data_IF_288619320709
#
_entry.id   IF_288619320709
#
_cell.length_a   1.000
_cell.length_b   1.000
_cell.length_c   1.000
_cell.angle_alpha   90.00
_cell.angle_beta   90.00
_cell.angle_gamma   90.00
#
_symmetry.space_group_name_H-M   'P 1'
#
loop_
_entity.id
_entity.type
_entity.pdbx_description
1 polymer ?
#
# COMPACT_ATOMS: atom_id res chain seq x y z
N UNK A 1 -50.29 -10.79 79.93
CA UNK A 1 -50.20 -9.59 78.81
C UNK A 1 -49.34 -8.92 78.82
N UNK A 2 -48.11 -9.20 79.22
CA UNK A 2 -47.06 -8.06 79.43
C UNK A 2 -45.31 -8.67 78.62
N UNK A 3 -45.99 -9.92 78.41
CA UNK A 3 -44.58 -10.65 78.19
C UNK A 3 -43.96 -10.53 76.20
N UNK A 4 -44.92 -10.44 75.75
CA UNK A 4 -45.34 -10.06 73.82
C UNK A 4 -44.47 -9.36 73.44
N UNK A 5 -45.14 -7.74 74.16
CA UNK A 5 -44.42 -6.52 73.85
C UNK A 5 -43.18 -6.38 73.84
N UNK A 6 -42.77 -6.59 75.28
CA UNK A 6 -41.29 -6.61 75.23
C UNK A 6 -40.31 -7.22 74.41
N UNK A 7 -40.68 -8.19 73.86
CA UNK A 7 -39.97 -9.23 73.25
C UNK A 7 -39.87 -9.27 71.90
N UNK A 8 -40.82 -8.56 71.49
CA UNK A 8 -41.31 -7.60 70.12
C UNK A 8 -40.32 -6.48 69.83
N UNK A 9 -40.39 -5.50 71.30
CA UNK A 9 -39.50 -4.01 71.05
C UNK A 9 -37.86 -4.37 71.30
N UNK A 10 -37.46 -5.45 72.36
CA UNK A 10 -35.73 -6.10 71.98
C UNK A 10 -35.84 -6.51 70.52
N UNK A 11 -36.29 -7.16 70.10
CA UNK A 11 -36.21 -8.31 68.32
C UNK A 11 -36.07 -6.43 67.57
N UNK A 12 -37.13 -5.84 67.47
CA UNK A 12 -37.47 -4.88 67.28
C UNK A 12 -36.00 -3.68 67.03
N UNK A 13 -35.22 -3.60 67.91
CA UNK A 13 -33.99 -3.00 68.65
C UNK A 13 -32.82 -3.65 67.69
N UNK A 14 -32.71 -4.89 67.73
CA UNK A 14 -31.72 -5.64 67.33
C UNK A 14 -31.68 -6.06 65.89
N UNK A 15 -32.74 -5.74 65.65
CA UNK A 15 -33.07 -6.20 63.81
C UNK A 15 -32.57 -4.78 63.34
N UNK A 16 -32.97 -3.40 63.62
CA UNK A 16 -32.72 -2.13 63.90
C UNK A 16 -31.32 -2.12 63.88
N UNK A 17 -30.29 -2.44 64.72
CA UNK A 17 -29.21 -2.57 65.15
C UNK A 17 -28.57 -3.31 64.24
N UNK A 18 -28.76 -4.17 63.90
CA UNK A 18 -28.51 -5.70 62.59
C UNK A 18 -28.30 -5.08 61.47
N UNK A 19 -29.59 -3.76 60.99
CA UNK A 19 -29.61 -3.58 59.70
C UNK A 19 -28.57 -1.99 59.88
N UNK A 20 -28.35 -1.44 60.95
CA UNK A 20 -27.25 -0.42 60.62
C UNK A 20 -26.14 -1.02 60.68
N UNK A 21 -26.02 -2.48 60.50
CA UNK A 21 -24.08 -2.80 60.50
C UNK A 21 -24.22 -3.41 59.62
N UNK A 22 -25.00 -4.52 59.06
CA UNK A 22 -24.93 -5.00 57.76
C UNK A 22 -25.25 -3.75 56.66
N UNK A 23 -26.05 -2.85 56.76
CA UNK A 23 -25.85 -1.59 56.21
C UNK A 23 -25.35 -0.45 56.50
N UNK A 24 -23.72 -1.19 57.06
CA UNK A 24 -22.58 -0.04 57.58
C UNK A 24 -23.10 1.26 57.12
N UNK A 25 -23.06 2.13 58.18
CA UNK A 25 -23.52 3.49 56.82
C UNK A 25 -22.66 3.50 55.36
N UNK A 26 -23.39 3.33 54.59
CA UNK A 26 -22.70 3.80 53.11
C UNK A 26 -22.58 5.24 53.22
N UNK A 27 -21.11 5.36 53.42
CA UNK A 27 -20.55 6.76 53.07
C UNK A 27 -20.82 7.23 51.77
N UNK A 28 -21.91 8.04 51.99
CA UNK A 28 -22.13 8.57 50.34
C UNK A 28 -21.06 9.43 49.87
N UNK A 29 -20.18 9.79 50.13
CA UNK A 29 -18.80 10.43 50.16
C UNK A 29 -17.82 9.40 49.34
N UNK A 30 -17.45 8.52 50.12
CA UNK A 30 -17.13 6.84 49.44
C UNK A 30 -17.83 6.61 48.11
N UNK A 31 -19.01 6.60 48.00
CA UNK A 31 -20.06 6.32 46.97
C UNK A 31 -19.49 6.94 45.69
N UNK A 32 -19.38 8.15 46.17
CA UNK A 32 -19.44 9.17 45.25
C UNK A 32 -17.98 9.56 44.21
N UNK A 33 -17.22 9.02 45.62
CA UNK A 33 -15.81 9.04 45.14
C UNK A 33 -15.23 7.92 44.45
N UNK A 34 -16.34 6.86 44.30
CA UNK A 34 -15.92 5.39 43.46
C UNK A 34 -17.21 5.85 41.97
N UNK A 35 -17.84 6.31 41.96
CA UNK A 35 -18.56 6.93 41.26
C UNK A 35 -17.71 8.28 39.97
N UNK A 36 -17.15 9.03 41.04
CA UNK A 36 -15.99 10.20 40.27
C UNK A 36 -14.58 9.28 39.28
N UNK A 37 -14.17 8.41 40.50
CA UNK A 37 -13.12 7.42 39.56
C UNK A 37 -13.60 7.12 38.40
N UNK A 38 -14.94 5.97 38.44
CA UNK A 38 -15.39 5.11 37.37
C UNK A 38 -15.84 6.31 35.81
N UNK A 39 -16.06 7.38 36.58
CA UNK A 39 -16.09 8.27 35.72
C UNK A 39 -14.84 8.36 34.96
N UNK A 40 -14.18 8.64 35.34
CA UNK A 40 -12.85 9.79 35.12
C UNK A 40 -12.38 8.19 34.04
N UNK A 41 -12.42 6.81 34.75
CA UNK A 41 -12.28 5.81 34.17
C UNK A 41 -12.51 5.20 33.18
N UNK A 42 -13.96 5.69 33.06
CA UNK A 42 -14.37 5.50 31.51
C UNK A 42 -14.39 6.58 30.34
N UNK A 43 -13.75 8.26 30.86
CA UNK A 43 -13.56 9.00 29.73
C UNK A 43 -12.23 8.39 29.04
N UNK A 44 -10.84 7.67 30.08
CA UNK A 44 -9.74 7.65 29.77
C UNK A 44 -10.10 6.24 28.44
N UNK A 45 -10.64 5.35 28.78
CA UNK A 45 -11.46 4.36 28.08
C UNK A 45 -11.84 4.76 26.64
N UNK A 46 -12.31 5.51 26.61
CA UNK A 46 -13.40 6.35 25.43
C UNK A 46 -12.00 7.22 24.04
N UNK A 47 -10.87 7.41 25.18
CA UNK A 47 -9.87 8.41 24.68
C UNK A 47 -9.13 7.23 23.61
N UNK A 48 -8.89 6.42 24.70
CA UNK A 48 -8.10 4.98 24.34
C UNK A 48 -8.52 4.06 23.03
N UNK A 49 -9.83 4.35 23.06
CA UNK A 49 -10.74 3.71 22.06
C UNK A 49 -10.78 4.08 20.71
N UNK A 50 -11.14 5.64 20.71
CA UNK A 50 -10.56 6.55 19.88
C UNK A 50 -9.41 6.43 19.23
N UNK A 51 -8.32 6.51 19.75
CA UNK A 51 -7.26 6.07 19.30
C UNK A 51 -6.78 5.22 18.44
N UNK A 52 -6.84 4.19 19.88
CA UNK A 52 -6.97 2.47 18.72
C UNK A 52 -7.75 2.97 17.24
N UNK A 53 -9.14 2.94 17.64
CA UNK A 53 -9.95 3.31 16.04
C UNK A 53 -8.90 3.98 15.00
N UNK A 54 -8.61 4.68 15.55
CA UNK A 54 -7.77 5.82 14.07
C UNK A 54 -6.88 5.32 13.86
N UNK A 55 -5.80 4.73 15.09
CA UNK A 55 -4.19 3.61 14.29
C UNK A 55 -5.32 2.39 13.54
N UNK A 56 -6.21 1.57 13.75
CA UNK A 56 -6.49 0.55 13.00
C UNK A 56 -7.16 0.87 11.43
N UNK A 57 -7.56 2.33 11.71
CA UNK A 57 -7.72 2.71 9.99
C UNK A 57 -6.53 3.03 9.52
N UNK A 58 -5.76 3.79 9.84
CA UNK A 58 -4.58 3.78 9.19
C UNK A 58 -3.67 2.70 8.94
N UNK A 59 -3.67 1.69 9.54
CA UNK A 59 -3.23 0.18 9.04
C UNK A 59 -4.14 -0.56 8.21
N UNK A 60 -5.31 -0.44 7.84
CA UNK A 60 -6.38 -1.01 6.88
C UNK A 60 -5.82 -0.33 5.50
N UNK A 61 -5.80 1.40 5.83
CA UNK A 61 -5.35 2.10 4.36
C UNK A 61 -4.10 1.66 4.36
N UNK A 62 -3.17 1.23 5.18
CA UNK A 62 -1.94 1.22 4.98
C UNK A 62 -1.46 -0.24 4.06
N UNK A 63 -2.53 -1.21 4.79
CA UNK A 63 -2.99 -2.91 4.04
C UNK A 63 -3.26 -2.58 2.86
N UNK A 64 -4.48 -1.77 2.35
CA UNK A 64 -4.88 -1.79 0.73
C UNK A 64 -4.12 -1.08 0.29
N UNK A 65 -2.82 0.24 0.56
CA UNK A 65 -2.18 0.34 -0.57
C UNK A 65 -0.79 -0.74 -0.53
N UNK A 66 -0.89 -1.52 0.17
CA UNK A 66 0.43 -2.20 0.20
C UNK A 66 -0.07 -3.45 -0.97
N UNK A 67 -1.70 -3.87 -0.90
CA UNK A 67 -1.95 -4.59 -1.51
C UNK A 67 -2.18 -4.25 -2.92
N UNK A 68 -2.45 -3.45 -3.07
CA UNK A 68 -2.59 -2.50 -4.73
C UNK A 68 -1.07 -2.80 -5.31
N UNK A 69 -0.14 -1.91 -4.84
CA UNK A 69 1.30 -2.28 -4.75
C UNK A 69 1.39 -3.57 -5.39
N UNK A 70 1.50 -4.82 -4.48
CA UNK A 70 2.26 -6.15 -4.64
C UNK A 70 1.30 -6.99 -6.15
N UNK A 71 0.07 -6.18 -6.32
CA UNK A 71 -0.97 -6.52 -7.44
C UNK A 71 -0.28 -6.19 -8.72
N UNK A 72 0.06 -4.53 -8.89
CA UNK A 72 0.64 -3.98 -9.93
C UNK A 72 2.20 -4.38 -9.99
N UNK A 73 2.99 -4.38 -9.13
CA UNK A 73 3.96 -5.23 -9.30
C UNK A 73 4.29 -6.46 -10.14
N UNK A 74 3.25 -7.64 -9.71
CA UNK A 74 3.27 -8.88 -10.09
C UNK A 74 2.55 -8.62 -11.69
N UNK A 75 1.78 -7.70 -11.85
CA UNK A 75 1.25 -7.42 -13.84
C UNK A 75 2.72 -7.37 -14.33
N UNK A 76 3.19 -5.72 -13.41
CA UNK A 76 4.50 -5.25 -14.81
C UNK A 76 5.35 -6.48 -14.99
N UNK A 77 5.99 -7.49 -13.66
CA UNK A 77 6.78 -8.08 -13.82
C UNK A 77 5.97 -9.63 -14.70
N UNK A 78 5.26 -10.14 -14.36
CA UNK A 78 4.50 -10.84 -15.27
C UNK A 78 4.91 -10.20 -16.72
N UNK A 79 4.57 -9.04 -17.02
CA UNK A 79 4.41 -8.87 -18.62
C UNK A 79 6.12 -8.93 -19.05
N UNK A 80 6.96 -8.04 -18.15
CA UNK A 80 8.32 -8.33 -18.58
C UNK A 80 9.01 -9.45 -18.54
N UNK A 81 8.53 -10.51 -17.84
CA UNK A 81 9.12 -11.90 -17.64
C UNK A 81 8.41 -12.69 -19.44
N UNK A 82 7.44 -12.47 -19.55
CA UNK A 82 6.90 -12.76 -20.89
C UNK A 82 7.86 -12.35 -22.06
N UNK A 83 7.99 -11.10 -22.26
CA UNK A 83 8.30 -10.44 -23.33
C UNK A 83 10.03 -10.96 -22.91
N UNK A 84 10.43 -11.02 -21.73
CA UNK A 84 12.07 -11.69 -21.94
C UNK A 84 11.98 -12.85 -22.39
N UNK A 85 11.22 -13.42 -21.82
CA UNK A 85 11.28 -15.50 -22.57
C UNK A 85 11.18 -15.31 -24.24
N UNK A 86 10.12 -14.00 -24.78
CA UNK A 86 9.99 -14.06 -26.32
C UNK A 86 11.25 -13.65 -26.86
N UNK A 87 12.24 -12.83 -26.14
CA UNK A 87 13.82 -12.22 -26.66
C UNK A 87 14.16 -13.41 -26.55
N UNK A 88 14.46 -14.11 -25.58
CA UNK A 88 15.08 -15.06 -25.87
C UNK A 88 14.98 -16.42 -26.42
N UNK A 89 13.33 -16.59 -27.09
CA UNK A 89 13.53 -17.69 -27.76
C UNK A 89 13.83 -17.02 -29.10
N UNK A 90 13.50 -15.95 -29.42
CA UNK A 90 13.81 -15.17 -30.99
C UNK A 90 15.24 -15.42 -30.90
N UNK A 91 16.03 -15.17 -29.87
CA UNK A 91 17.56 -15.24 -29.75
C UNK A 91 18.01 -16.32 -30.44
N UNK A 92 17.34 -17.51 -29.34
CA UNK A 92 17.87 -19.12 -29.56
C UNK A 92 17.12 -19.50 -30.90
N UNK A 93 16.39 -19.05 -32.12
CA UNK A 93 16.26 -19.49 -33.20
C UNK A 93 16.95 -18.92 -34.19
N UNK A 94 17.35 -17.47 -33.50
CA UNK A 94 18.41 -17.00 -34.96
C UNK A 94 19.86 -17.67 -34.57
N UNK A 95 19.95 -18.30 -33.37
CA UNK A 95 21.12 -19.05 -33.10
C UNK A 95 21.08 -20.76 -34.16
N UNK A 96 19.81 -21.55 -34.00
CA UNK A 96 19.30 -22.38 -34.93
C UNK A 96 19.21 -22.14 -36.33
N UNK A 97 19.24 -21.11 -37.12
CA UNK A 97 19.32 -20.53 -38.65
C UNK A 97 20.53 -20.41 -39.09
N UNK A 98 21.44 -19.55 -37.70
CA UNK A 98 23.23 -19.39 -37.92
C UNK A 98 23.77 -20.86 -38.38
N UNK A 99 23.10 -21.79 -37.37
CA UNK A 99 23.89 -23.16 -37.41
C UNK A 99 24.02 -24.04 -38.68
N UNK A 100 22.12 -24.37 -38.81
CA UNK A 100 21.51 -25.12 -40.01
C UNK A 100 22.56 -24.41 -41.22
N UNK A 101 22.78 -22.87 -41.64
CA UNK A 101 23.34 -22.69 -42.68
C UNK A 101 24.66 -22.74 -42.80
N UNK A 102 25.27 -22.78 -41.40
CA UNK A 102 26.70 -22.94 -41.28
C UNK A 102 26.99 -24.49 -41.74
N UNK A 103 26.62 -25.82 -41.39
CA UNK A 103 26.39 -26.66 -41.27
C UNK A 103 25.63 -27.56 -42.42
N UNK A 104 25.38 -26.84 -43.39
CA UNK A 104 24.97 -26.97 -44.38
C UNK A 104 26.35 -26.89 -45.38
N UNK A 105 27.22 -26.29 -45.05
CA UNK A 105 28.76 -25.44 -46.24
C UNK A 105 30.13 -25.67 -45.43
N UNK A 106 29.89 -26.59 -44.20
CA UNK A 106 31.00 -26.89 -43.87
C UNK A 106 31.50 -27.88 -44.29
N UNK A 107 30.93 -28.64 -45.12
CA UNK A 107 31.18 -30.25 -45.91
C UNK A 107 31.13 -30.11 -47.41
N UNK A 108 31.41 -29.16 -48.03
CA UNK A 108 32.07 -29.40 -49.68
C UNK A 108 33.24 -28.43 -50.35
N UNK A 109 34.17 -28.86 -50.36
CA UNK A 109 35.36 -28.39 -51.82
C UNK A 109 35.79 -26.84 -51.52
N UNK A 110 35.74 -26.45 -50.09
CA UNK A 110 36.94 -25.82 -50.11
C UNK A 110 36.35 -24.20 -50.42
N UNK A 111 34.98 -23.95 -50.79
CA UNK A 111 34.84 -22.62 -51.55
C UNK A 111 34.36 -21.69 -50.55
N UNK A 112 35.06 -20.06 -50.57
CA UNK A 112 34.16 -19.34 -50.21
C UNK A 112 32.81 -18.98 -50.04
N UNK A 113 32.14 -18.41 -48.81
CA UNK A 113 30.99 -18.18 -48.77
C UNK A 113 30.58 -17.03 -49.54
N UNK A 114 29.45 -17.46 -50.11
CA UNK A 114 28.60 -16.88 -51.16
C UNK A 114 28.16 -15.65 -50.40
N UNK A 115 27.96 -14.30 -51.21
CA UNK A 115 27.67 -13.20 -50.51
C UNK A 115 26.07 -13.13 -50.40
N UNK A 116 25.02 -13.62 -50.94
CA UNK A 116 23.73 -14.06 -51.08
C UNK A 116 23.25 -14.09 -49.96
N UNK A 117 23.93 -15.31 -48.95
CA UNK A 117 23.64 -15.62 -47.47
C UNK A 117 24.02 -14.46 -46.43
N UNK A 118 24.73 -13.55 -46.68
CA UNK A 118 25.43 -12.25 -45.89
C UNK A 118 23.86 -11.41 -45.70
N UNK A 119 22.99 -11.09 -46.96
CA UNK A 119 22.33 -10.37 -46.76
C UNK A 119 21.18 -10.90 -46.04
N UNK A 120 20.32 -11.90 -46.26
CA UNK A 120 19.68 -13.12 -45.42
C UNK A 120 19.70 -13.28 -43.83
N UNK A 121 21.03 -13.05 -43.17
CA UNK A 121 21.76 -13.01 -42.17
C UNK A 121 21.52 -11.41 -41.82
N UNK A 122 21.95 -10.60 -42.36
CA UNK A 122 21.58 -9.15 -41.81
C UNK A 122 20.12 -8.74 -41.86
N UNK A 123 19.45 -9.18 -42.61
CA UNK A 123 17.57 -9.20 -42.61
C UNK A 123 16.82 -10.23 -41.44
N UNK A 124 17.64 -11.54 -41.28
CA UNK A 124 17.51 -11.71 -39.60
C UNK A 124 17.79 -10.94 -38.26
N UNK A 125 18.48 -10.95 -38.30
CA UNK A 125 19.29 -9.96 -37.61
C UNK A 125 18.77 -8.61 -37.35
N UNK A 126 18.54 -7.98 -38.14
CA UNK A 126 18.09 -6.63 -38.50
C UNK A 126 16.59 -7.13 -37.87
N UNK A 127 15.78 -7.86 -38.27
CA UNK A 127 14.57 -8.08 -37.49
C UNK A 127 14.32 -8.24 -36.18
N UNK A 128 15.59 -9.08 -35.94
CA UNK A 128 15.78 -9.52 -34.22
C UNK A 128 15.95 -8.68 -33.46
N UNK A 129 17.11 -7.80 -34.09
CA UNK A 129 17.12 -6.69 -33.04
C UNK A 129 16.24 -5.42 -33.43
N UNK A 130 15.14 -5.78 -34.48
CA UNK A 130 13.86 -4.94 -34.34
C UNK A 130 12.74 -5.44 -33.85
N UNK A 131 12.92 -6.29 -32.85
CA UNK A 131 11.68 -6.74 -31.71
C UNK A 131 11.50 -5.32 -30.84
N UNK A 132 10.45 -5.05 -30.88
CA UNK A 132 9.57 -3.98 -29.84
C UNK A 132 9.59 -4.71 -28.78
N UNK A 133 10.27 -3.47 -27.16
CA UNK A 133 9.86 -4.00 -26.20
C UNK A 133 8.68 -3.39 -25.16
N UNK A 134 7.63 -3.36 -25.70
CA UNK A 134 6.69 -2.49 -25.01
C UNK A 134 6.01 -2.82 -23.69
N UNK A 135 6.41 -4.21 -23.16
CA UNK A 135 6.69 -4.21 -21.94
C UNK A 135 7.17 -3.25 -20.75
N UNK A 136 8.37 -3.05 -21.59
CA UNK A 136 9.48 -2.70 -21.10
C UNK A 136 9.78 -1.17 -20.81
N UNK A 137 9.13 -0.50 -22.45
CA UNK A 137 8.35 1.04 -22.80
C UNK A 137 7.25 1.54 -21.87
N UNK A 138 6.56 0.49 -21.67
CA UNK A 138 5.62 0.86 -20.21
C UNK A 138 5.92 0.90 -19.43
N UNK A 139 6.95 0.21 -19.00
CA UNK A 139 7.39 0.29 -17.00
C UNK A 139 8.26 1.50 -17.18
N UNK A 140 9.07 1.34 -18.02
CA UNK A 140 9.73 2.58 -17.90
C UNK A 140 8.93 3.94 -18.15
N UNK A 141 7.61 4.03 -18.81
CA UNK A 141 7.26 5.16 -18.70
C UNK A 141 6.27 5.54 -17.54
N UNK A 142 6.32 4.12 -16.96
CA UNK A 142 5.33 4.50 -15.54
C UNK A 142 6.45 4.76 -14.51
N UNK A 143 7.88 3.98 -14.30
CA UNK A 143 8.33 4.67 -13.45
C UNK A 143 8.91 6.21 -13.67
N UNK A 144 8.79 7.20 -14.30
CA UNK A 144 8.53 8.60 -14.79
C UNK A 144 7.46 9.09 -14.35
N UNK A 145 6.70 8.11 -14.83
CA UNK A 145 5.37 8.97 -14.32
C UNK A 145 5.39 8.99 -12.77
N UNK A 146 6.01 8.05 -12.10
CA UNK A 146 6.18 7.78 -10.48
C UNK A 146 7.07 8.94 -9.71
N UNK A 147 7.98 9.08 -10.54
CA UNK A 147 8.73 9.85 -10.74
C UNK A 147 8.45 11.27 -10.50
N UNK A 148 7.46 11.64 -11.27
CA UNK A 148 6.85 13.17 -11.64
C UNK A 148 5.97 13.27 -9.98
N UNK A 149 5.03 11.98 -9.93
CA UNK A 149 4.64 12.23 -8.66
C UNK A 149 4.55 12.36 -7.13
N UNK A 150 5.94 11.15 -6.91
CA UNK A 150 6.74 11.82 -5.98
C UNK A 150 7.28 13.26 -5.90
N UNK A 151 7.70 14.20 -6.84
CA UNK A 151 8.28 15.21 -7.22
C UNK A 151 7.22 15.90 -6.52
N UNK A 152 5.94 15.74 -6.95
CA UNK A 152 4.55 16.72 -6.56
C UNK A 152 4.21 16.33 -5.23
N UNK A 153 4.44 14.99 -4.79
CA UNK A 153 3.71 14.96 -3.58
C UNK A 153 5.01 15.49 -2.11
N UNK A 154 6.38 15.67 -2.58
CA UNK A 154 7.10 16.26 -1.89
C UNK A 154 7.08 17.51 -1.63
N UNK A 155 6.37 18.47 -2.66
CA UNK A 155 6.13 19.81 -2.82
C UNK A 155 5.24 20.07 -1.78
N UNK A 156 4.09 19.34 -2.05
CA UNK A 156 3.16 19.57 -1.49
C UNK A 156 3.14 19.22 0.35
N UNK A 157 3.97 18.01 0.86
CA UNK A 157 4.66 18.02 2.06
C UNK A 157 5.13 19.29 2.43
N UNK A 158 6.28 19.60 1.26
CA UNK A 158 7.03 21.03 2.18
C UNK A 158 6.31 21.94 2.54
N UNK A 159 4.99 22.20 1.51
CA UNK A 159 3.58 23.05 1.68
C UNK A 159 3.60 23.39 3.32
N UNK A 160 2.84 21.51 3.32
CA UNK A 160 1.75 21.66 4.52
C UNK A 160 2.73 21.68 5.70
N UNK A 161 3.72 21.56 6.21
CA UNK A 161 4.70 21.47 7.09
C UNK A 161 5.39 23.13 7.03
N UNK A 162 5.73 23.66 6.05
CA UNK A 162 6.40 25.22 6.68
C UNK A 162 5.52 26.26 6.55
N UNK A 163 4.63 26.31 5.80
CA UNK A 163 3.50 26.81 5.34
C UNK A 163 1.85 27.17 6.46
N UNK A 164 1.90 25.64 6.88
CA UNK A 164 1.00 25.29 7.48
C UNK A 164 -0.74 24.79 7.07
N UNK A 165 -1.25 24.39 7.68
CA UNK A 165 -2.47 23.71 6.71
C UNK A 165 -3.37 24.50 6.35
N UNK A 166 -4.26 24.23 4.94
CA UNK A 166 -5.09 25.20 4.23
C UNK A 166 -5.13 26.56 4.24
N UNK A 167 -3.76 27.11 3.41
CA UNK A 167 -3.67 28.34 2.35
C UNK A 167 -3.25 27.87 1.49
N UNK A 168 -3.90 28.66 0.69
CA UNK A 168 -4.08 28.92 -0.57
C UNK A 168 -3.28 29.37 -1.57
N UNK A 169 -1.85 28.40 -1.87
CA UNK A 169 -0.96 29.24 -2.51
C UNK A 169 -1.36 28.84 -4.00
N UNK A 170 -1.58 29.67 -5.13
CA UNK A 170 -2.31 29.47 -6.39
C UNK A 170 -0.89 28.87 -7.52
N UNK A 171 0.22 29.10 -7.40
CA UNK A 171 1.28 28.68 -7.95
C UNK A 171 1.43 27.39 -7.19
N UNK A 172 1.81 27.13 -6.54
CA UNK A 172 1.77 25.43 -5.97
C UNK A 172 0.56 24.48 -6.44
N UNK A 173 -0.57 24.94 -6.21
CA UNK A 173 -1.63 24.44 -6.94
C UNK A 173 -1.55 23.83 -8.31
N UNK A 174 -1.44 25.31 -9.15
CA UNK A 174 -0.96 24.88 -10.92
C UNK A 174 0.42 23.99 -10.96
N UNK A 175 1.34 24.20 -10.26
CA UNK A 175 2.54 23.65 -10.04
C UNK A 175 2.16 21.68 -10.05
N UNK A 176 1.48 21.43 -8.92
CA UNK A 176 1.11 20.00 -8.84
C UNK A 176 -0.28 19.63 -9.96
N UNK A 177 -1.21 20.37 -10.46
CA UNK A 177 -2.07 20.08 -11.72
C UNK A 177 -0.81 19.85 -12.76
N UNK A 178 -0.05 20.73 -12.89
CA UNK A 178 0.92 20.33 -14.28
C UNK A 178 2.00 19.21 -14.09
N UNK A 179 2.21 18.70 -13.08
CA UNK A 179 2.73 17.66 -12.62
C UNK A 179 2.08 16.36 -12.87
N UNK A 180 0.94 16.02 -12.19
CA UNK A 180 -0.49 15.53 -12.91
C UNK A 180 -0.41 14.82 -14.27
N UNK A 181 -0.48 16.26 -15.01
CA UNK A 181 -0.76 16.21 -16.26
C UNK A 181 0.37 15.08 -17.11
N UNK A 182 1.62 15.88 -16.51
CA UNK A 182 2.92 14.99 -17.45
C UNK A 182 3.00 13.89 -16.79
N UNK A 183 2.60 13.40 -15.49
CA UNK A 183 2.51 11.66 -15.30
C UNK A 183 1.90 11.03 -16.32
N UNK A 184 0.03 11.76 -16.23
CA UNK A 184 -0.96 10.84 -17.44
C UNK A 184 -0.08 10.82 -18.89
N UNK A 185 0.63 11.96 -18.86
CA UNK A 185 1.47 11.73 -20.64
C UNK A 185 2.18 11.03 -20.59
N UNK A 186 3.24 10.64 -19.82
CA UNK A 186 3.84 9.85 -19.50
C UNK A 186 3.92 8.36 -19.36
N UNK A 187 2.32 7.98 -18.83
CA UNK A 187 1.85 6.76 -18.77
C UNK A 187 1.17 6.60 -19.82
N UNK A 188 0.64 7.21 -21.17
CA UNK A 188 0.17 7.35 -22.10
C UNK A 188 0.53 6.63 -23.03
N UNK A 189 2.34 6.58 -23.38
CA UNK A 189 3.54 6.32 -24.13
C UNK A 189 3.54 7.38 -24.90
N UNK A 190 3.66 8.57 -24.93
CA UNK A 190 3.92 9.63 -25.55
C UNK A 190 4.75 9.68 -27.04
N UNK A 191 3.60 9.73 -28.06
CA UNK A 191 4.26 9.63 -29.46
C UNK A 191 5.82 10.16 -29.63
N UNK A 192 7.15 9.52 -29.58
CA UNK A 192 8.37 9.94 -29.67
C UNK A 192 8.40 9.56 -31.22
#
# INVERSE_FOLDING_TARGET
MESNIKGLVSAGHEMASELKAECGAVDMRSVAKLISDLATQLEVQLVRANVLAEDHQKAIESIKQADAAVKFAHEKFSALAAENAGLKSGAMDEIKVINRGGQAYCVKDGVQVNPMYARGWNDYRAKSLQSDTPATDSFLSEVRAQGVDMARNAMIDFVDGEVGPNKNVPGLIRGAEICVSIAEQLRKGGSQ
#
